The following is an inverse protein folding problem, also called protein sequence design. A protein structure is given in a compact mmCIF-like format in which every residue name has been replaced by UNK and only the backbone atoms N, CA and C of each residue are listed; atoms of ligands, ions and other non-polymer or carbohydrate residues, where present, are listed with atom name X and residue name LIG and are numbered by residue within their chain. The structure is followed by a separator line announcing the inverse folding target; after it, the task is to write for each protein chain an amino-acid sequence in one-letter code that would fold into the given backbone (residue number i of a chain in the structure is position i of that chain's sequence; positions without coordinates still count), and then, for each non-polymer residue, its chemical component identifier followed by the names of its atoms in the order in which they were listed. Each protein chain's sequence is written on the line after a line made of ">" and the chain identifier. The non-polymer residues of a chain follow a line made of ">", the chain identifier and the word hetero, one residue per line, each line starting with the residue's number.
data_IF_030889929703
#
_entry.id   IF_030889929703
#
_cell.length_a   1.000
_cell.length_b   1.000
_cell.length_c   1.000
_cell.angle_alpha   90.00
_cell.angle_beta   90.00
_cell.angle_gamma   90.00
#
_symmetry.space_group_name_H-M   'P 1'
#
loop_
_entity.id
_entity.type
_entity.pdbx_description
1 polymer ?
#
# COMPACT_ATOMS: atom_id res chain seq x y z
N UNK A 1 0.00 -23.11 -8.49
CA UNK A 1 1.11 -24.27 -8.00
C UNK A 1 0.63 -24.70 -6.43
N UNK A 2 0.81 -25.57 -6.27
CA UNK A 2 0.60 -25.98 -4.65
C UNK A 2 2.14 -25.75 -4.34
N UNK A 3 2.43 -25.34 -2.88
CA UNK A 3 3.46 -25.22 -1.99
C UNK A 3 3.35 -25.47 -0.74
N UNK A 4 3.87 -26.32 0.12
CA UNK A 4 3.55 -26.44 1.57
C UNK A 4 5.06 -25.27 2.10
N UNK A 5 4.23 -24.23 2.79
CA UNK A 5 5.54 -22.90 3.17
C UNK A 5 4.56 -22.63 4.99
N UNK A 6 5.94 -22.35 5.83
CA UNK A 6 6.09 -21.69 6.77
C UNK A 6 5.57 -20.73 7.28
N UNK A 7 4.49 -20.18 8.13
CA UNK A 7 3.78 -19.29 7.61
C UNK A 7 3.30 -18.71 9.69
N UNK A 8 3.81 -17.61 10.27
CA UNK A 8 3.56 -17.06 11.01
C UNK A 8 1.81 -17.46 11.49
N UNK A 9 1.66 -17.63 12.73
CA UNK A 9 0.05 -17.79 13.33
C UNK A 9 -0.51 -16.41 12.72
N UNK A 10 0.18 -15.38 13.26
CA UNK A 10 -0.59 -14.36 12.98
C UNK A 10 -1.24 -13.60 11.69
N UNK A 11 0.10 -13.83 10.96
CA UNK A 11 0.06 -13.63 9.46
C UNK A 11 -1.22 -14.59 8.76
N UNK A 12 -1.05 -16.19 9.14
CA UNK A 12 -2.22 -16.51 8.95
C UNK A 12 -3.90 -15.92 8.98
N UNK A 13 -4.04 -15.52 10.57
CA UNK A 13 -4.72 -15.08 10.96
C UNK A 13 -5.25 -13.55 10.39
N UNK A 14 -4.66 -12.78 10.40
CA UNK A 14 -4.70 -11.47 9.32
C UNK A 14 -4.95 -11.94 7.60
N UNK A 15 -4.33 -12.94 7.16
CA UNK A 15 -5.04 -13.47 6.00
C UNK A 15 -6.45 -13.64 5.22
N UNK A 16 -6.87 -14.66 6.70
CA UNK A 16 -7.98 -14.94 6.65
C UNK A 16 -9.04 -14.07 6.71
N UNK A 17 -8.80 -13.35 7.84
CA UNK A 17 -9.73 -11.95 8.18
C UNK A 17 -10.01 -11.48 6.45
N UNK A 18 -9.24 -11.11 5.98
CA UNK A 18 -9.08 -10.67 4.69
C UNK A 18 -9.70 -11.37 3.62
N UNK A 19 -9.48 -12.64 3.60
CA UNK A 19 -9.86 -13.57 2.85
C UNK A 19 -11.61 -13.32 2.41
N UNK A 20 -11.80 -13.81 4.06
CA UNK A 20 -13.27 -13.57 4.34
C UNK A 20 -14.34 -12.42 3.56
N UNK A 21 -13.42 -11.29 3.81
CA UNK A 21 -13.78 -9.84 3.48
C UNK A 21 -14.24 -9.49 2.22
N UNK A 22 -12.65 -10.15 1.45
CA UNK A 22 -12.85 -10.07 0.03
C UNK A 22 -13.69 -11.42 -0.65
N UNK A 23 -14.06 -12.29 -0.16
CA UNK A 23 -14.72 -13.20 -0.54
C UNK A 23 -13.73 -14.06 -1.51
N UNK A 24 -12.54 -14.45 -1.15
CA UNK A 24 -11.12 -14.84 -1.69
C UNK A 24 -10.30 -15.76 -0.91
N UNK A 25 -10.13 -16.90 -2.18
CA UNK A 25 -9.70 -18.02 -1.07
C UNK A 25 -7.99 -17.56 -0.45
N UNK A 26 -7.92 -17.90 0.45
CA UNK A 26 -6.52 -18.10 1.31
C UNK A 26 -5.06 -17.94 0.91
N UNK A 27 -5.48 -18.68 -0.07
CA UNK A 27 -3.88 -18.96 -1.23
C UNK A 27 -3.91 -17.85 -2.23
N UNK A 28 -4.90 -17.39 -2.69
CA UNK A 28 -4.72 -16.04 -3.90
C UNK A 28 -4.74 -15.11 -2.78
N UNK A 29 -5.05 -14.83 -1.49
CA UNK A 29 -4.92 -13.87 -0.64
C UNK A 29 -3.39 -13.68 -0.51
N UNK A 30 -2.60 -14.51 0.36
CA UNK A 30 -1.20 -15.02 0.17
C UNK A 30 -0.31 -14.50 -1.29
N UNK A 31 -0.99 -14.96 -1.90
CA UNK A 31 -0.03 -15.34 -3.17
C UNK A 31 -0.04 -13.68 -3.73
N UNK A 32 -1.03 -12.73 -3.50
CA UNK A 32 -1.11 -11.35 -3.54
C UNK A 32 0.10 -10.95 -2.87
N UNK A 33 -0.13 -11.10 -1.26
CA UNK A 33 0.45 -10.24 -0.39
C UNK A 33 2.55 -10.66 -0.92
N UNK A 34 2.33 -12.11 -0.89
CA UNK A 34 3.39 -11.92 -1.38
C UNK A 34 4.04 -11.89 -2.66
N UNK A 35 2.93 -11.33 -3.84
CA UNK A 35 3.56 -10.34 -5.23
C UNK A 35 3.99 -8.63 -4.49
N UNK A 36 3.15 -8.19 -3.72
CA UNK A 36 2.81 -6.80 -3.09
C UNK A 36 4.21 -6.91 -2.55
N UNK A 37 4.97 -8.03 -1.46
CA UNK A 37 5.72 -7.87 -0.83
C UNK A 37 7.66 -7.92 -1.79
N UNK A 38 7.02 -8.85 -2.39
CA UNK A 38 8.16 -9.00 -3.74
C UNK A 38 9.00 -7.69 -4.81
N UNK A 39 7.62 -6.81 -4.67
CA UNK A 39 7.92 -5.57 -5.61
C UNK A 39 8.42 -4.38 -5.21
N UNK A 40 9.65 -4.19 -5.22
CA UNK A 40 10.54 -3.35 -4.50
C UNK A 40 10.15 -1.78 -4.05
N UNK A 41 9.37 -1.33 -2.96
CA UNK A 41 8.77 -0.23 -2.88
C UNK A 41 9.39 0.91 -3.74
N UNK A 42 9.46 0.99 -5.26
CA UNK A 42 10.22 2.17 -5.41
C UNK A 42 9.94 3.73 -5.12
N UNK A 43 9.93 4.01 -3.97
CA UNK A 43 10.01 5.42 -3.71
C UNK A 43 10.59 6.53 -4.75
N UNK A 44 10.49 7.55 -5.66
CA UNK A 44 11.25 8.31 -6.13
C UNK A 44 11.74 8.85 -5.02
N UNK A 45 12.74 9.21 -5.56
CA UNK A 45 13.79 10.22 -4.90
C UNK A 45 14.55 11.51 -5.58
N UNK A 46 14.13 12.60 -4.93
CA UNK A 46 14.61 14.14 -5.49
C UNK A 46 15.78 14.35 -4.25
N UNK A 47 16.79 14.04 -4.67
CA UNK A 47 17.72 13.56 -3.50
C UNK A 47 17.66 13.08 -2.53
N UNK A 48 17.86 13.56 -1.34
CA UNK A 48 17.42 13.19 0.00
C UNK A 48 16.02 12.76 0.36
N UNK A 49 14.87 13.35 -0.11
CA UNK A 49 14.05 13.02 0.20
C UNK A 49 13.04 12.86 -1.07
N UNK A 50 11.54 12.04 -0.61
CA UNK A 50 10.68 10.98 -1.13
C UNK A 50 10.12 12.07 -1.77
N UNK A 51 9.85 11.78 -3.21
CA UNK A 51 9.42 12.52 -3.96
C UNK A 51 7.67 12.10 -4.72
N UNK A 52 6.78 12.83 -4.60
CA UNK A 52 5.57 12.38 -5.44
C UNK A 52 5.60 13.43 -7.42
N UNK A 53 5.47 12.40 -7.88
CA UNK A 53 5.36 13.16 -9.67
C UNK A 53 3.84 13.42 -9.85
N UNK A 54 3.85 14.67 -10.26
CA UNK A 54 2.29 14.67 -10.36
C UNK A 54 2.57 15.45 -11.94
N UNK A 55 1.35 15.40 -12.70
CA UNK A 55 1.39 15.80 -14.00
C UNK A 55 1.80 17.03 -14.19
N UNK A 56 2.32 17.17 -15.44
CA UNK A 56 2.64 18.49 -15.67
C UNK A 56 1.32 19.92 -15.71
N UNK A 57 1.95 20.94 -15.44
CA UNK A 57 0.77 21.68 -14.85
C UNK A 57 0.16 21.83 -14.25
N UNK A 58 0.02 20.58 -13.30
CA UNK A 58 -0.38 20.62 -11.80
C UNK A 58 -0.43 21.84 -10.99
N UNK A 59 -1.26 22.90 -10.49
CA UNK A 59 -1.04 24.08 -9.35
C UNK A 59 -0.02 23.46 -8.30
N UNK A 60 0.30 24.62 -7.79
CA UNK A 60 1.29 24.35 -6.18
C UNK A 60 0.37 24.09 -5.64
N UNK A 61 0.70 23.58 -4.74
CA UNK A 61 0.14 23.48 -3.22
C UNK A 61 0.02 25.13 -2.49
N UNK A 62 -0.53 25.82 -2.50
CA UNK A 62 -0.12 26.97 -1.71
C UNK A 62 -0.51 27.24 -0.22
N UNK A 63 -0.09 27.82 0.98
CA UNK A 63 -0.17 28.07 2.44
C UNK A 63 -1.59 27.81 2.15
N UNK A 64 -2.45 28.79 1.28
CA UNK A 64 -3.87 28.90 2.10
C UNK A 64 -4.76 27.69 1.74
N UNK A 65 -4.25 26.84 0.56
CA UNK A 65 -5.16 25.53 0.47
C UNK A 65 -4.87 25.01 2.09
N UNK A 66 -3.81 24.65 2.77
CA UNK A 66 -3.16 24.01 3.81
C UNK A 66 -3.86 24.68 4.86
N UNK A 67 -3.95 25.80 5.14
CA UNK A 67 -4.58 26.47 6.10
C UNK A 67 -6.31 26.63 5.52
N UNK A 68 -6.72 26.67 4.94
CA UNK A 68 -8.14 25.80 4.32
C UNK A 68 -8.37 24.47 5.35
N UNK A 69 -7.52 23.82 4.24
CA UNK A 69 -8.02 22.09 4.83
C UNK A 69 -7.58 21.97 6.51
N UNK A 70 -6.96 22.44 7.23
CA UNK A 70 -6.96 22.32 8.52
C UNK A 70 -7.67 23.16 9.43
N UNK A 71 -8.63 23.81 9.01
CA UNK A 71 -9.74 24.95 9.40
C UNK A 71 -11.08 24.01 8.90
N UNK A 72 -11.21 22.90 8.16
CA UNK A 72 -12.30 21.99 7.98
C UNK A 72 -12.49 20.69 8.88
N UNK A 73 -11.68 20.53 10.29
CA UNK A 73 -11.38 19.91 11.40
C UNK A 73 -12.38 20.35 12.59
#
# INVERSE_FOLDING_TARGET
>A
MRTTLDIDADVVAAARELAAAERRSLGSVISELARRGLSPARVESGGDLPVIRVPLGTAPITPEMVRRALDED
#
